data_IF_021834253724
#
_entry.id   IF_021834253724
#
_cell.length_a   1.000
_cell.length_b   1.000
_cell.length_c   1.000
_cell.angle_alpha   90.00
_cell.angle_beta   90.00
_cell.angle_gamma   90.00
#
_symmetry.space_group_name_H-M   'P 1'
#
loop_
_entity.id
_entity.type
_entity.pdbx_description
1 polymer ?
#
# COMPACT_ATOMS: atom_id res chain seq x y z
N UNK A 1 -35.36 10.37 -1.85
CA UNK A 1 -34.14 11.07 -2.45
C UNK A 1 -33.51 11.92 -1.80
N UNK A 2 -32.59 11.39 -0.40
CA UNK A 2 -31.89 12.55 -0.03
C UNK A 2 -30.41 12.80 -0.79
N UNK A 3 -30.75 14.53 -1.36
CA UNK A 3 -30.33 15.06 -2.00
C UNK A 3 -28.67 14.93 -1.30
N UNK A 4 -27.75 14.26 -1.82
CA UNK A 4 -26.07 14.27 -1.25
C UNK A 4 -25.63 15.56 -1.43
N UNK A 5 -24.69 16.29 -0.13
CA UNK A 5 -24.37 17.50 0.34
C UNK A 5 -23.31 17.90 -1.11
N UNK A 6 -23.43 18.83 -1.86
CA UNK A 6 -22.51 19.07 -3.01
C UNK A 6 -21.12 18.73 -2.54
N UNK A 7 -20.03 17.25 -2.70
CA UNK A 7 -19.08 17.32 -2.07
C UNK A 7 -18.23 18.48 -2.99
N UNK A 8 -16.96 18.94 -2.23
CA UNK A 8 -15.78 20.18 -2.93
C UNK A 8 -14.84 19.50 -3.58
N UNK A 9 -14.84 17.74 -3.16
CA UNK A 9 -13.60 17.58 -4.04
C UNK A 9 -13.84 15.90 -4.89
N UNK A 10 -13.78 15.90 -5.89
CA UNK A 10 -13.85 14.45 -6.71
C UNK A 10 -13.25 13.57 -5.99
N UNK A 11 -13.57 11.83 -5.39
CA UNK A 11 -12.57 11.11 -5.15
C UNK A 11 -12.78 9.33 -5.57
N UNK A 12 -12.05 9.16 -6.64
CA UNK A 12 -12.06 7.82 -6.62
C UNK A 12 -10.73 6.71 -5.82
N UNK A 13 -11.93 5.79 -5.39
CA UNK A 13 -11.34 4.67 -4.75
C UNK A 13 -10.51 3.69 -6.35
N UNK A 14 -9.69 3.34 -5.66
CA UNK A 14 -8.63 1.67 -6.83
C UNK A 14 -8.74 0.94 -5.17
N UNK A 15 -9.67 -0.24 -5.41
CA UNK A 15 -8.98 -1.33 -4.61
C UNK A 15 -7.90 -2.35 -5.26
N UNK A 16 -7.05 -3.15 -5.13
CA UNK A 16 -6.42 -4.36 -5.78
C UNK A 16 -7.48 -5.61 -5.18
N UNK A 17 -7.42 -6.49 -5.72
CA UNK A 17 -8.08 -7.85 -5.50
C UNK A 17 -7.70 -9.17 -6.19
N UNK A 18 -7.21 -10.43 -5.17
CA UNK A 18 -6.71 -11.93 -6.10
C UNK A 18 -7.33 -12.90 -4.86
N UNK A 19 -8.67 -13.58 -5.51
CA UNK A 19 -9.09 -14.38 -4.75
C UNK A 19 -10.18 -14.11 -3.43
N UNK A 20 -10.98 -13.13 -3.19
CA UNK A 20 -11.09 -12.80 -2.22
C UNK A 20 -12.35 -11.81 -2.36
N UNK A 21 -13.30 -12.84 -3.46
CA UNK A 21 -14.99 -12.48 -3.13
C UNK A 21 -15.90 -12.00 -2.18
N UNK A 22 -15.60 -12.34 -1.14
CA UNK A 22 -16.01 -11.71 -0.25
C UNK A 22 -15.93 -10.45 0.32
N UNK A 23 -14.16 -10.88 0.94
CA UNK A 23 -13.68 -9.22 1.20
C UNK A 23 -14.16 -8.21 0.49
N UNK A 24 -13.60 -8.28 -1.13
CA UNK A 24 -13.77 -7.29 -2.07
C UNK A 24 -15.49 -6.73 -2.25
N UNK A 25 -16.76 -7.59 -1.87
CA UNK A 25 -17.82 -7.05 -1.49
C UNK A 25 -18.28 -6.40 -0.07
N UNK A 26 -17.48 -6.77 1.07
CA UNK A 26 -17.55 -5.51 1.82
C UNK A 26 -17.32 -4.54 1.88
N UNK A 27 -15.59 -4.40 1.11
CA UNK A 27 -14.78 -2.96 0.82
C UNK A 27 -15.96 -2.05 -0.26
N UNK A 28 -16.14 -2.86 -1.23
CA UNK A 28 -17.37 -1.79 -2.41
C UNK A 28 -18.55 -1.34 -1.36
N UNK A 29 -19.22 -2.32 -0.51
CA UNK A 29 -20.40 -1.96 -0.10
C UNK A 29 -19.83 -0.81 0.56
N UNK A 30 -18.58 -0.87 1.51
CA UNK A 30 -18.63 0.23 2.26
C UNK A 30 -18.46 1.77 1.85
N UNK A 31 -17.22 1.37 0.33
CA UNK A 31 -16.99 2.59 -0.23
C UNK A 31 -18.43 3.03 -1.18
N UNK A 32 -19.26 2.71 -1.69
CA UNK A 32 -20.84 3.25 -2.07
C UNK A 32 -21.79 3.88 -0.55
N UNK A 33 -21.27 3.41 0.22
CA UNK A 33 -22.31 3.66 1.70
C UNK A 33 -21.99 5.69 2.55
N UNK A 34 -20.16 5.47 1.63
CA UNK A 34 -19.11 6.45 2.03
C UNK A 34 -19.74 7.59 0.84
N UNK A 35 -19.87 7.15 -0.43
CA UNK A 35 -20.12 7.94 -1.40
C UNK A 35 -19.28 8.25 -2.05
N UNK A 36 -18.49 7.53 -2.66
CA UNK A 36 -16.79 7.85 -3.41
C UNK A 36 -17.76 7.96 -4.82
N UNK A 37 -17.13 8.69 -5.28
CA UNK A 37 -17.52 9.53 -6.68
C UNK A 37 -17.36 8.09 -7.75
N UNK A 38 -16.05 7.37 -7.92
CA UNK A 38 -15.75 6.64 -8.73
C UNK A 38 -15.08 5.27 -7.93
N UNK A 39 -15.39 3.97 -8.20
CA UNK A 39 -14.69 2.88 -7.83
C UNK A 39 -13.99 2.47 -8.81
N UNK A 40 -12.64 2.26 -8.65
CA UNK A 40 -12.34 1.38 -9.97
C UNK A 40 -11.64 0.14 -9.02
N UNK A 41 -11.91 -1.36 -9.33
CA UNK A 41 -11.55 -2.43 -8.86
C UNK A 41 -10.59 -3.15 -9.68
N UNK A 42 -9.61 -3.65 -9.56
CA UNK A 42 -8.66 -4.03 -10.25
C UNK A 42 -8.28 -5.81 -9.42
N UNK A 43 -9.06 -6.79 -10.31
CA UNK A 43 -9.04 -7.78 -10.64
C UNK A 43 -7.55 -8.43 -10.63
N UNK A 44 -6.77 -9.54 -9.76
CA UNK A 44 -5.60 -9.47 -10.24
C UNK A 44 -5.61 -11.20 -11.26
N UNK A 45 -6.89 -11.48 -12.12
CA UNK A 45 -6.64 -12.55 -12.58
C UNK A 45 -7.15 -14.04 -11.20
N UNK A 46 -8.31 -13.37 -10.59
CA UNK A 46 -8.98 -14.12 -9.60
C UNK A 46 -9.66 -15.36 -10.49
N UNK A 47 -10.53 -16.95 -9.82
CA UNK A 47 -10.72 -17.92 -10.43
C UNK A 47 -11.81 -18.18 -8.91
N UNK A 48 -12.73 -17.21 -8.10
CA UNK A 48 -13.37 -17.51 -7.00
C UNK A 48 -14.65 -16.93 -7.00
N UNK A 49 -15.07 -16.19 -8.69
CA UNK A 49 -15.89 -15.88 -8.92
C UNK A 49 -15.95 -14.31 -8.87
N UNK A 50 -14.81 -13.60 -8.21
CA UNK A 50 -14.51 -12.56 -7.98
C UNK A 50 -14.91 -11.65 -9.76
N UNK A 51 -14.06 -12.24 -11.09
CA UNK A 51 -14.59 -11.54 -12.27
C UNK A 51 -16.10 -11.72 -12.43
N UNK A 52 -16.74 -12.57 -12.46
CA UNK A 52 -17.99 -12.12 -12.77
C UNK A 52 -19.03 -11.50 -11.91
N UNK A 53 -18.49 -11.64 -10.63
CA UNK A 53 -19.08 -10.24 -9.53
C UNK A 53 -19.17 -9.07 -10.17
N UNK A 54 -17.81 -8.42 -10.88
CA UNK A 54 -17.03 -7.58 -10.66
C UNK A 54 -17.72 -6.98 -12.22
N UNK A 55 -17.81 -7.64 -13.04
CA UNK A 55 -18.63 -7.59 -14.71
C UNK A 55 -20.05 -7.25 -14.59
N UNK A 56 -20.29 -7.74 -13.25
CA UNK A 56 -22.31 -7.58 -13.81
C UNK A 56 -22.48 -6.47 -12.75
N UNK A 57 -21.29 -5.21 -12.38
CA UNK A 57 -21.54 -4.11 -11.90
C UNK A 57 -20.87 -3.00 -12.98
N UNK A 58 -20.76 -3.07 -13.71
CA UNK A 58 -19.85 -2.17 -14.74
C UNK A 58 -21.28 -0.97 -14.70
N UNK A 59 -20.64 0.15 -14.61
CA UNK A 59 -21.48 1.28 -14.50
C UNK A 59 -20.61 2.80 -14.80
N UNK A 60 -21.14 3.83 -15.05
CA UNK A 60 -20.38 4.81 -15.38
C UNK A 60 -19.45 5.27 -13.95
N UNK A 61 -19.68 4.89 -12.92
CA UNK A 61 -19.08 5.33 -11.62
C UNK A 61 -18.24 3.95 -10.88
N UNK A 62 -18.65 2.74 -11.60
CA UNK A 62 -17.98 1.08 -10.70
C UNK A 62 -16.99 0.74 -12.21
N UNK A 63 -16.05 0.67 -12.26
CA UNK A 63 -15.12 0.13 -13.09
C UNK A 63 -14.38 -0.68 -13.04
N UNK A 64 -14.76 -2.01 -13.09
CA UNK A 64 -13.34 -3.06 -13.16
C UNK A 64 -12.91 -2.98 -13.80
N UNK A 65 -11.27 -3.17 -13.61
CA UNK A 65 -10.22 -3.65 -14.22
C UNK A 65 -9.34 -5.41 -14.55
N UNK A 66 -9.95 -6.11 -15.53
CA UNK A 66 -9.63 -7.85 -15.17
C UNK A 66 -8.11 -7.73 -15.77
N UNK A 67 -7.64 -7.87 -15.16
CA UNK A 67 -6.14 -8.61 -15.03
C UNK A 67 -6.28 -9.83 -15.27
N UNK A 68 -5.49 -10.36 -16.53
CA UNK A 68 -5.32 -12.37 -17.10
C UNK A 68 -4.11 -12.72 -16.26
N UNK A 69 -3.83 -12.51 -15.46
CA UNK A 69 -3.24 -13.17 -14.40
C UNK A 69 -2.88 -12.09 -13.36
N UNK A 70 -2.44 -13.16 -12.02
CA UNK A 70 -1.79 -11.71 -10.97
C UNK A 70 -0.56 -11.50 -10.73
N UNK A 71 -0.53 -9.95 -11.30
CA UNK A 71 0.11 -8.61 -11.62
C UNK A 71 1.15 -8.65 -9.71
N UNK A 72 0.83 -9.34 -8.74
CA UNK A 72 0.84 -8.52 -7.25
C UNK A 72 0.08 -7.40 -7.06
N UNK A 73 0.27 -6.93 -5.71
CA UNK A 73 -0.25 -5.44 -5.08
C UNK A 73 0.13 -4.14 -6.04
N UNK A 74 1.32 -4.44 -6.56
CA UNK A 74 1.89 -3.26 -7.31
C UNK A 74 1.58 -2.98 -8.87
N UNK A 75 1.91 -4.39 -9.03
CA UNK A 75 0.92 -4.61 -10.60
C UNK A 75 -0.58 -4.23 -10.51
N UNK A 76 -1.28 -4.53 -9.59
CA UNK A 76 -3.15 -4.19 -9.59
C UNK A 76 -2.53 -2.67 -9.77
N UNK A 77 -2.69 -1.97 -8.48
CA UNK A 77 -1.96 -0.95 -8.17
C UNK A 77 -1.82 0.45 -9.39
N UNK A 78 -0.68 -0.18 -10.05
CA UNK A 78 -0.02 0.42 -11.55
C UNK A 78 -1.03 0.53 -12.15
N UNK A 79 -1.64 -0.78 -12.92
CA UNK A 79 -3.23 -0.83 -13.43
C UNK A 79 -3.92 0.21 -12.99
N UNK A 80 -4.29 0.09 -12.17
CA UNK A 80 -5.52 1.05 -11.60
C UNK A 80 -5.34 2.59 -11.60
N UNK A 81 -3.86 3.34 -11.14
CA UNK A 81 -3.31 4.41 -11.21
C UNK A 81 -3.56 5.14 -12.72
N UNK A 82 -2.89 3.67 -14.12
CA UNK A 82 -2.99 4.06 -15.05
C UNK A 82 -4.45 4.49 -15.48
N UNK A 83 -5.45 3.61 -14.96
CA UNK A 83 -6.96 3.61 -15.67
C UNK A 83 -7.32 4.94 -15.46
N UNK A 84 -7.29 5.51 -14.33
CA UNK A 84 -7.73 6.39 -13.45
C UNK A 84 -7.21 7.86 -14.20
N UNK A 85 -5.79 8.11 -14.33
CA UNK A 85 -4.78 8.99 -15.20
C UNK A 85 -5.62 9.74 -16.42
N UNK A 86 -5.96 8.65 -16.82
CA UNK A 86 -6.34 8.41 -18.53
C UNK A 86 -7.80 8.66 -18.83
N UNK A 87 -8.42 8.25 -17.61
CA UNK A 87 -10.11 8.14 -18.10
C UNK A 87 -10.94 8.43 -17.06
N UNK A 88 -10.64 9.30 -16.25
CA UNK A 88 -11.30 9.94 -14.82
C UNK A 88 -10.74 10.88 -14.31
N UNK A 89 -12.10 12.09 -14.41
CA UNK A 89 -11.34 13.32 -13.65
C UNK A 89 -11.63 13.51 -12.20
N UNK A 90 -10.24 13.07 -11.57
CA UNK A 90 -10.39 12.64 -9.89
C UNK A 90 -9.79 14.09 -9.53
N UNK A 91 -9.77 14.48 -8.53
CA UNK A 91 -8.92 15.19 -7.81
C UNK A 91 -8.14 14.69 -6.26
N UNK A 92 -8.64 13.42 -6.31
CA UNK A 92 -8.31 12.86 -5.02
C UNK A 92 -8.42 11.68 -5.55
N UNK A 93 -7.03 10.49 -5.63
CA UNK A 93 -7.55 9.08 -5.36
C UNK A 93 -7.13 8.28 -4.28
N UNK A 94 -7.87 7.46 -4.03
CA UNK A 94 -7.75 7.07 -2.32
C UNK A 94 -7.59 5.26 -2.86
N UNK A 95 -6.69 4.73 -2.30
CA UNK A 95 -5.92 3.47 -2.08
C UNK A 95 -6.07 2.54 -1.02
N UNK A 96 -6.43 1.45 -1.01
CA UNK A 96 -7.12 0.40 -0.66
C UNK A 96 -6.74 -1.17 -0.61
N UNK A 97 -6.04 -1.92 -0.48
CA UNK A 97 -6.71 -3.48 0.05
C UNK A 97 -8.26 -3.49 -0.47
N UNK A 98 -7.89 -4.95 -0.96
CA UNK A 98 -9.68 -5.48 -0.55
C UNK A 98 -10.46 -5.59 1.01
N UNK A 99 -9.12 -6.04 1.55
CA UNK A 99 -9.43 -6.02 3.14
C UNK A 99 -9.40 -4.61 3.62
N UNK A 100 -9.35 -3.54 3.02
CA UNK A 100 -9.18 -2.47 3.99
C UNK A 100 -10.02 -1.72 3.44
N UNK A 101 -10.86 -0.45 4.66
CA UNK A 101 -12.44 -0.15 3.99
C UNK A 101 -12.72 1.33 4.92
N UNK A 102 -12.85 1.96 4.78
CA UNK A 102 -13.54 3.06 5.26
C UNK A 102 -14.01 3.11 6.34
N UNK A 103 -13.86 4.05 7.61
CA UNK A 103 -14.95 3.71 8.99
C UNK A 103 -16.18 4.41 8.20
N UNK A 104 -17.08 4.31 9.09
CA UNK A 104 -18.32 5.08 9.01
C UNK A 104 -17.98 6.76 8.97
N UNK A 105 -18.47 7.43 7.73
CA UNK A 105 -18.14 8.83 7.61
C UNK A 105 -16.45 9.69 7.81
N UNK A 106 -15.61 8.57 7.22
CA UNK A 106 -14.11 8.58 6.80
C UNK A 106 -14.27 9.33 5.82
N UNK A 107 -14.82 9.32 4.90
CA UNK A 107 -14.94 10.62 3.67
C UNK A 107 -15.46 11.67 3.93
N UNK A 108 -16.37 11.98 4.84
CA UNK A 108 -16.90 13.61 5.50
C UNK A 108 -15.48 13.70 6.13
N UNK A 109 -14.88 12.91 6.95
CA UNK A 109 -13.82 13.73 7.84
C UNK A 109 -12.53 13.88 6.79
N UNK A 110 -12.32 13.28 6.01
CA UNK A 110 -11.39 13.58 4.24
C UNK A 110 -11.80 15.10 3.86
N UNK A 111 -13.05 15.58 3.73
CA UNK A 111 -13.79 16.42 2.97
C UNK A 111 -13.74 17.35 3.82
N UNK A 112 -13.31 17.60 5.50
CA UNK A 112 -13.42 18.53 6.26
C UNK A 112 -11.84 19.04 6.43
N UNK A 113 -10.91 17.85 6.14
CA UNK A 113 -9.45 18.28 6.52
C UNK A 113 -9.02 20.03 5.45
N UNK A 114 -8.25 20.91 6.12
CA UNK A 114 -7.49 21.65 5.48
C UNK A 114 -6.41 21.05 4.41
N UNK A 115 -6.86 21.19 3.14
CA UNK A 115 -5.40 20.36 2.37
C UNK A 115 -4.91 21.42 1.55
N UNK A 116 -4.65 22.94 2.21
CA UNK A 116 -3.88 23.59 1.01
C UNK A 116 -2.71 23.27 1.56
N UNK A 117 -1.88 23.01 0.64
CA UNK A 117 -0.36 22.55 0.32
C UNK A 117 -0.11 21.15 0.79
N UNK A 118 -0.98 20.59 1.05
CA UNK A 118 -0.95 18.80 1.58
C UNK A 118 -1.30 18.58 -0.39
N UNK A 119 -0.84 16.72 -0.02
CA UNK A 119 -0.49 16.59 -1.65
C UNK A 119 -0.93 14.83 -1.52
N UNK A 120 -0.65 14.34 -0.38
CA UNK A 120 -1.52 13.04 0.44
C UNK A 120 -1.80 12.90 1.58
N UNK A 121 -3.18 12.22 1.51
CA UNK A 121 -3.45 12.10 3.24
C UNK A 121 -3.41 10.60 3.67
N UNK A 122 -3.09 10.03 4.34
CA UNK A 122 -2.53 9.00 5.25
C UNK A 122 -3.79 8.89 6.36
N UNK A 123 -4.55 7.58 6.22
CA UNK A 123 -5.52 7.51 7.44
C UNK A 123 -5.26 6.59 8.72
N UNK A 124 -5.71 7.01 9.36
CA UNK A 124 -5.86 6.42 10.66
C UNK A 124 -6.32 4.61 10.31
N UNK A 125 -5.67 3.96 10.89
CA UNK A 125 -5.61 2.28 10.33
C UNK A 125 -6.29 1.87 11.60
N UNK A 126 -6.88 0.93 11.95
CA UNK A 126 -7.45 -0.46 12.88
C UNK A 126 -8.03 -1.59 12.65
N UNK A 127 -7.59 -2.61 13.12
CA UNK A 127 -7.93 -4.09 13.49
C UNK A 127 -9.45 -3.82 13.25
N UNK A 128 -9.84 -4.91 13.01
CA UNK A 128 -11.62 -5.07 13.28
C UNK A 128 -11.70 -4.96 14.98
N UNK A 129 -10.73 -5.51 16.38
CA UNK A 129 -11.04 -5.08 17.11
C UNK A 129 -10.81 -3.85 18.17
N UNK A 130 -10.44 -2.90 17.43
CA UNK A 130 -10.32 -1.45 17.45
C UNK A 130 -8.77 -1.10 17.80
N UNK A 131 -7.88 -1.78 17.64
CA UNK A 131 -6.61 -1.96 18.58
C UNK A 131 -5.96 -1.53 16.49
N UNK A 132 -4.82 -0.37 17.02
CA UNK A 132 -4.08 0.32 16.12
C UNK A 132 -3.35 -0.80 14.98
N UNK A 133 -3.39 -0.64 13.94
CA UNK A 133 -2.83 -1.57 12.49
C UNK A 133 -1.75 -0.94 12.95
N UNK A 134 -0.54 -1.69 13.47
CA UNK A 134 1.14 -1.89 13.47
C UNK A 134 1.61 -1.64 11.80
N UNK A 135 1.24 -2.32 11.36
CA UNK A 135 1.72 -2.72 10.05
C UNK A 135 1.49 -1.72 9.27
N UNK A 136 0.34 -0.84 9.38
CA UNK A 136 -0.62 0.47 8.67
C UNK A 136 0.30 1.74 9.03
N UNK A 137 1.17 1.25 10.14
CA UNK A 137 1.68 2.45 11.09
C UNK A 137 2.74 3.17 9.48
N UNK A 138 2.40 5.29 9.60
CA UNK A 138 3.07 6.11 8.85
C UNK A 138 4.18 5.78 9.60
N UNK A 139 5.29 6.32 8.47
CA UNK A 139 6.79 6.05 8.97
C UNK A 139 7.22 7.06 8.52
N UNK A 140 8.24 8.12 9.14
CA UNK A 140 9.02 8.68 8.46
C UNK A 140 10.37 8.44 8.50
N UNK A 141 11.01 8.97 7.28
CA UNK A 141 12.33 8.57 6.59
C UNK A 141 13.49 9.31 8.19
N UNK A 142 14.12 7.89 8.39
CA UNK A 142 15.04 8.01 9.76
C UNK A 142 16.39 8.78 9.37
N UNK A 143 16.49 8.70 8.01
CA UNK A 143 18.10 9.35 7.25
C UNK A 143 17.95 10.27 6.65
N UNK A 144 17.10 11.10 7.11
CA UNK A 144 16.65 12.94 6.77
C UNK A 144 17.34 13.33 8.34
N UNK A 145 18.57 13.89 7.99
CA UNK A 145 19.32 14.22 9.21
C UNK A 145 18.67 15.82 9.82
N UNK A 146 17.99 16.24 9.30
CA UNK A 146 18.06 17.78 9.17
C UNK A 146 16.64 17.79 10.36
N UNK A 147 15.86 16.48 10.06
CA UNK A 147 14.67 16.79 10.85
C UNK A 147 14.13 16.13 12.13
N UNK A 148 15.17 15.04 12.19
CA UNK A 148 15.15 14.10 12.73
C UNK A 148 15.33 13.91 13.93
N UNK A 149 16.16 14.60 14.37
CA UNK A 149 16.75 14.68 16.21
C UNK A 149 15.98 15.00 16.95
N UNK A 150 14.09 15.36 16.64
CA UNK A 150 13.22 15.78 17.23
C UNK A 150 12.09 14.61 17.09
N UNK A 151 11.82 13.89 15.88
CA UNK A 151 10.80 13.70 15.57
C UNK A 151 11.02 11.44 15.79
N UNK A 152 10.09 11.23 16.59
CA UNK A 152 10.35 9.67 16.19
C UNK A 152 9.80 9.19 14.75
N UNK A 153 10.78 8.21 14.80
CA UNK A 153 10.59 7.29 13.22
C UNK A 153 9.33 6.90 13.29
N UNK A 154 8.37 6.30 14.16
CA UNK A 154 7.15 6.28 14.29
C UNK A 154 6.04 6.76 14.96
N UNK A 155 4.76 7.13 14.56
CA UNK A 155 4.00 7.37 15.30
C UNK A 155 3.44 6.92 16.57
N UNK A 156 3.16 7.74 17.35
CA UNK A 156 2.70 7.30 19.14
C UNK A 156 1.73 6.99 18.72
N UNK A 157 0.87 6.11 19.70
CA UNK A 157 -0.57 5.87 19.60
C UNK A 157 -1.59 7.30 19.92
N UNK A 158 -0.85 8.09 21.07
CA UNK A 158 -1.24 9.24 20.86
C UNK A 158 -1.64 9.95 19.74
N UNK A 159 -0.91 9.58 18.95
CA UNK A 159 -1.35 11.03 17.46
C UNK A 159 -2.86 10.49 16.82
N UNK A 160 -3.12 9.04 17.24
CA UNK A 160 -4.20 8.57 16.60
C UNK A 160 -5.38 8.75 17.46
N UNK A 161 -5.10 9.99 17.62
CA UNK A 161 -6.44 10.57 19.07
C UNK A 161 -7.09 11.41 17.71
N UNK A 162 -8.50 11.35 17.23
CA UNK A 162 -9.08 12.09 16.52
C UNK A 162 -9.09 13.58 16.54
N UNK A 163 -8.68 14.28 17.63
CA UNK A 163 -8.46 15.71 17.75
C UNK A 163 -7.00 15.94 17.96
N UNK A 164 -6.13 15.06 17.92
CA UNK A 164 -4.67 15.60 17.21
C UNK A 164 -4.88 16.27 15.61
N UNK A 165 -3.96 17.01 15.30
CA UNK A 165 -3.54 17.46 14.18
C UNK A 165 -2.84 16.81 13.01
N UNK A 166 -2.95 17.24 12.20
CA UNK A 166 -2.28 16.48 10.85
C UNK A 166 -0.87 16.32 11.15
N UNK A 167 -0.03 15.30 10.66
CA UNK A 167 1.71 15.28 11.08
C UNK A 167 2.01 14.78 10.15
N UNK A 168 3.23 15.69 9.50
CA UNK A 168 3.66 15.21 8.18
C UNK A 168 4.35 13.63 8.22
N UNK A 169 4.46 12.94 7.69
CA UNK A 169 5.17 11.38 7.30
C UNK A 169 5.72 11.03 6.09
N UNK A 170 6.91 10.28 6.07
CA UNK A 170 7.90 10.20 4.58
C UNK A 170 7.01 8.91 3.69
N UNK A 171 6.54 7.71 4.45
CA UNK A 171 6.15 6.51 4.12
C UNK A 171 4.80 6.16 4.59
N UNK A 172 3.53 5.43 3.76
CA UNK A 172 2.79 4.91 4.14
C UNK A 172 2.64 3.68 3.88
N UNK A 173 1.29 3.29 3.97
CA UNK A 173 0.23 1.77 3.04
C UNK A 173 -0.27 2.24 2.49
N UNK A 174 -1.26 1.56 1.93
CA UNK A 174 -1.95 1.86 0.45
C UNK A 174 -3.68 1.59 1.28
N UNK A 175 -3.77 0.94 2.50
CA UNK A 175 -5.08 1.09 3.30
C UNK A 175 -5.10 2.23 3.76
N UNK A 176 -6.08 3.30 2.89
CA UNK A 176 -6.54 4.60 2.90
C UNK A 176 -5.70 5.76 2.89
N UNK A 177 -4.71 5.57 1.47
CA UNK A 177 -3.91 6.46 0.98
C UNK A 177 -4.42 7.71 0.11
N UNK A 178 -5.11 8.25 0.64
CA UNK A 178 -5.10 9.60 -0.61
C UNK A 178 -4.06 10.29 -0.93
N UNK A 179 -4.14 10.17 -2.49
CA UNK A 179 -3.17 11.33 -3.28
C UNK A 179 -4.03 12.18 -3.73
N UNK A 180 -3.34 13.34 -4.46
CA UNK A 180 -4.15 14.49 -5.21
C UNK A 180 -4.04 14.24 -6.06
N UNK A 181 -4.21 14.98 -7.02
CA UNK A 181 -4.27 14.77 -8.69
C UNK A 181 -2.24 15.43 -9.21
N UNK A 182 -1.94 16.40 -8.75
CA UNK A 182 -0.81 16.35 -8.28
C UNK A 182 0.36 15.42 -8.08
N UNK A 183 0.27 14.91 -6.52
CA UNK A 183 1.27 13.76 -6.63
C UNK A 183 0.85 12.65 -7.67
N UNK A 184 0.10 12.24 -8.31
CA UNK A 184 -0.44 11.27 -9.24
C UNK A 184 0.30 11.86 -10.37
N UNK A 185 0.75 12.87 -10.79
CA UNK A 185 1.28 13.65 -11.97
C UNK A 185 3.06 13.79 -11.35
N UNK A 186 3.61 13.87 -10.13
CA UNK A 186 5.00 14.18 -9.85
C UNK A 186 5.20 12.61 -9.85
N UNK A 187 4.64 11.27 -9.41
CA UNK A 187 5.36 10.45 -9.31
C UNK A 187 4.12 9.42 -10.24
N UNK A 188 4.87 8.55 -10.82
CA UNK A 188 4.03 7.01 -12.00
C UNK A 188 3.32 6.45 -11.14
N UNK A 189 3.50 5.92 -9.71
CA UNK A 189 2.73 4.79 -9.43
C UNK A 189 3.80 4.15 -8.69
N UNK A 190 3.30 3.06 -8.18
CA UNK A 190 4.27 1.61 -7.76
C UNK A 190 4.98 0.98 -8.98
N UNK A 191 6.18 0.55 -9.08
CA UNK A 191 6.86 -0.11 -10.03
C UNK A 191 6.48 -1.26 -10.42
N UNK A 192 5.55 -1.94 -11.17
CA UNK A 192 4.83 -3.22 -11.14
C UNK A 192 5.59 -4.80 -10.94
N UNK A 193 6.87 -4.53 -10.76
CA UNK A 193 7.95 -5.17 -10.74
C UNK A 193 8.55 -5.81 -9.63
N UNK A 194 7.84 -4.68 -8.37
CA UNK A 194 8.02 -4.91 -7.13
C UNK A 194 7.35 -6.10 -6.36
N UNK A 195 6.13 -6.08 -7.41
CA UNK A 195 5.18 -7.29 -7.26
C UNK A 195 4.38 -7.29 -6.09
N UNK A 196 4.67 -7.16 -4.48
CA UNK A 196 4.24 -7.71 -3.15
C UNK A 196 5.81 -7.17 -2.46
N UNK A 197 4.92 -6.41 -1.18
CA UNK A 197 5.77 -6.01 -0.10
C UNK A 197 6.89 -4.71 -0.24
N UNK A 198 6.33 -3.67 0.40
CA UNK A 198 7.07 -2.74 0.37
C UNK A 198 6.63 -1.55 -0.85
N UNK A 199 6.29 -1.67 -1.83
CA UNK A 199 5.61 -1.07 -3.14
C UNK A 199 5.56 0.09 -2.57
N UNK A 200 4.34 0.01 -1.83
CA UNK A 200 3.70 0.91 -1.23
C UNK A 200 4.71 2.14 -0.53
N UNK A 201 5.57 1.59 0.65
CA UNK A 201 6.44 2.51 0.83
C UNK A 201 7.91 3.35 0.23
N UNK A 202 8.01 2.58 -0.55
CA UNK A 202 8.91 2.62 -1.81
C UNK A 202 7.74 4.17 -2.88
N UNK A 203 6.56 3.71 -2.58
CA UNK A 203 6.33 4.47 -3.56
C UNK A 203 5.97 6.08 -2.79
N UNK A 204 5.04 5.86 -2.10
CA UNK A 204 5.29 7.00 -0.87
C UNK A 204 6.47 7.75 -0.88
N UNK A 205 7.69 7.14 -0.21
CA UNK A 205 8.78 7.69 0.23
C UNK A 205 9.50 8.67 -1.24
N UNK A 206 9.27 7.96 -2.90
CA UNK A 206 9.42 8.86 -3.93
C UNK A 206 8.53 10.19 -3.70
N UNK A 207 7.60 9.91 -3.29
CA UNK A 207 6.75 11.13 -3.51
C UNK A 207 6.89 12.19 -2.77
N UNK A 208 7.33 11.93 -1.24
CA UNK A 208 8.20 12.40 -0.32
C UNK A 208 9.41 13.14 -0.37
N UNK A 209 10.10 12.47 -1.46
CA UNK A 209 11.23 12.80 -1.92
C UNK A 209 11.54 13.85 -3.13
N UNK A 210 10.36 13.81 -3.93
CA UNK A 210 9.95 14.51 -4.94
C UNK A 210 9.27 16.08 -4.24
N UNK A 211 9.38 16.20 -2.97
CA UNK A 211 8.63 17.26 -2.54
C UNK A 211 7.21 17.49 -1.95
N UNK A 212 6.59 16.07 -2.43
CA UNK A 212 4.98 16.29 -1.86
C UNK A 212 5.58 16.25 -0.50
N UNK A 213 3.48 16.99 -0.13
CA UNK A 213 3.41 16.28 1.54
C UNK A 213 2.80 15.35 1.79
N UNK A 214 2.96 14.72 2.63
CA UNK A 214 1.87 13.56 3.14
C UNK A 214 1.57 13.52 4.25
N UNK A 215 0.22 13.92 4.84
CA UNK A 215 -0.33 14.10 6.16
C UNK A 215 -0.84 13.01 6.86
N UNK A 216 -0.77 12.57 7.64
CA UNK A 216 -1.31 11.58 8.66
C UNK A 216 -2.35 12.20 9.03
N UNK A 217 -3.25 11.77 8.62
CA UNK A 217 -4.98 12.67 9.83
C UNK A 217 -5.78 11.67 10.63
N UNK A 218 -5.39 11.57 11.86
CA UNK A 218 -6.01 10.48 12.68
C UNK A 218 -7.96 10.95 12.67
N UNK A 219 -8.26 11.79 11.98
CA UNK A 219 -10.09 12.11 11.76
C UNK A 219 -9.96 10.62 10.64
N UNK A 220 -9.82 10.66 9.51
CA UNK A 220 -9.46 9.62 8.55
C UNK A 220 -9.25 8.26 8.94
N UNK A 221 -10.71 7.38 9.11
CA UNK A 221 -10.36 6.44 9.86
C UNK A 221 -10.97 4.92 8.81
N UNK A 222 -9.89 3.85 8.89
CA UNK A 222 -10.18 3.11 7.94
C UNK A 222 -9.82 1.67 8.90
N UNK A 223 -10.55 0.35 8.92
CA UNK A 223 -10.46 -0.43 9.57
C UNK A 223 -9.42 -1.63 8.46
N UNK A 224 -8.96 -2.34 8.84
CA UNK A 224 -8.12 -3.29 8.23
C UNK A 224 -7.99 -4.44 8.94
N UNK A 225 -8.87 -5.91 7.92
CA UNK A 225 -8.78 -7.21 8.50
C UNK A 225 -8.61 -7.82 7.43
N UNK A 226 -7.32 -7.82 8.28
CA UNK A 226 -5.94 -8.67 7.41
C UNK A 226 -6.07 -9.87 8.50
N UNK A 227 -6.22 -11.22 7.85
CA UNK A 227 -5.86 -12.60 8.56
C UNK A 227 -4.50 -12.35 8.93
N UNK A 228 -3.14 -11.49 8.23
CA UNK A 228 -2.09 -12.09 8.14
C UNK A 228 -1.37 -11.71 9.35
N UNK A 229 -1.99 -11.67 10.65
CA UNK A 229 -1.43 -11.07 12.15
C UNK A 229 -1.61 -12.65 12.91
N UNK A 230 -2.20 -13.38 12.25
CA UNK A 230 -3.04 -14.67 13.18
C UNK A 230 -1.59 -15.59 13.21
N UNK A 231 -0.32 -15.44 13.99
CA UNK A 231 0.59 -16.18 14.54
C UNK A 231 2.04 -15.39 14.48
N UNK A 232 3.24 -16.00 14.59
CA UNK A 232 4.90 -15.17 15.25
C UNK A 232 5.02 -14.41 14.00
N UNK A 233 4.92 -13.28 14.24
CA UNK A 233 4.93 -12.01 13.06
C UNK A 233 6.48 -11.69 11.98
N UNK A 234 6.67 -13.05 12.07
CA UNK A 234 8.07 -12.97 10.96
C UNK A 234 8.01 -13.84 10.07
N UNK A 235 7.04 -14.45 10.09
CA UNK A 235 7.44 -16.17 8.76
C UNK A 235 6.12 -15.62 7.61
N UNK A 236 6.71 -15.51 6.72
CA UNK A 236 6.16 -15.16 5.00
C UNK A 236 5.36 -17.05 4.70
N UNK A 237 4.68 -16.98 4.76
CA UNK A 237 3.40 -17.90 4.06
C UNK A 237 3.33 -17.99 2.95
N UNK A 238 2.99 -18.01 1.59
CA UNK A 238 4.01 -18.93 1.36
C UNK A 238 5.57 -18.86 1.35
N UNK A 239 6.49 -19.41 1.44
CA UNK A 239 7.84 -18.99 1.49
C UNK A 239 8.61 -18.53 0.59
N UNK A 240 7.95 -18.17 -0.61
CA UNK A 240 8.26 -17.55 -1.74
C UNK A 240 8.71 -15.87 -1.44
N UNK A 241 7.40 -15.62 -0.81
CA UNK A 241 7.18 -14.36 -0.49
C UNK A 241 8.46 -13.54 0.66
N UNK A 242 9.46 -14.51 1.33
CA UNK A 242 10.72 -14.46 1.28
C UNK A 242 11.59 -13.29 0.39
N UNK A 243 11.50 -13.27 -0.98
CA UNK A 243 12.52 -13.05 -1.77
C UNK A 243 11.67 -11.92 -1.88
N UNK A 244 10.49 -11.31 -2.33
CA UNK A 244 9.91 -10.02 -2.74
C UNK A 244 10.40 -8.80 -1.32
N UNK A 245 9.86 -9.76 -0.23
CA UNK A 245 10.22 -8.71 1.18
C UNK A 245 11.82 -8.36 1.50
N UNK A 246 12.42 -9.35 1.24
CA UNK A 246 14.01 -9.06 1.37
C UNK A 246 14.48 -7.86 0.28
N UNK A 247 14.34 -8.31 -0.92
CA UNK A 247 14.86 -8.08 -2.06
C UNK A 247 14.08 -6.39 -2.27
N UNK A 248 12.91 -6.16 -1.41
CA UNK A 248 12.27 -4.69 -1.76
C UNK A 248 12.67 -3.92 -0.40
N UNK A 249 13.03 -4.68 0.52
CA UNK A 249 13.39 -4.36 2.01
C UNK A 249 14.58 -3.43 1.63
N UNK A 250 15.62 -4.02 0.67
CA UNK A 250 16.77 -3.39 0.11
C UNK A 250 16.29 -2.19 -0.63
N UNK A 251 15.70 -2.43 -1.72
CA UNK A 251 15.43 -0.96 -2.19
C UNK A 251 14.80 -0.25 -1.62
N UNK A 252 14.41 -0.14 -0.26
CA UNK A 252 13.50 1.16 0.32
C UNK A 252 14.85 1.36 0.65
N UNK A 253 15.45 0.32 1.46
CA UNK A 253 17.00 1.07 2.26
C UNK A 253 17.96 2.21 1.41
N UNK A 254 17.84 1.39 0.31
CA UNK A 254 18.39 2.29 -0.84
C UNK A 254 18.09 3.69 -1.27
N UNK A 255 17.30 4.22 -1.49
CA UNK A 255 16.12 4.63 -1.39
C UNK A 255 16.24 5.82 -0.23
N UNK A 256 15.90 5.26 0.79
CA UNK A 256 16.05 6.18 2.03
C UNK A 256 16.88 6.32 2.85
N UNK A 257 18.40 5.88 2.63
CA UNK A 257 19.48 6.30 3.51
C UNK A 257 20.15 6.07 2.30
N UNK A 258 20.52 5.88 1.19
CA UNK A 258 21.78 6.24 0.19
C UNK A 258 22.77 6.02 0.36
N UNK A 259 23.73 6.51 0.39
CA UNK A 259 25.57 6.20 0.49
C UNK A 259 25.12 5.22 2.08
N UNK A 260 24.22 5.74 2.91
CA UNK A 260 24.21 4.73 4.45
C UNK A 260 23.63 3.12 4.07
N UNK A 261 23.50 2.80 2.95
CA UNK A 261 22.76 1.72 2.66
C UNK A 261 23.70 0.67 3.25
N UNK A 262 24.90 0.42 3.09
CA UNK A 262 26.19 -0.41 3.43
C UNK A 262 26.08 -0.83 4.80
N UNK A 263 26.23 0.35 5.92
CA UNK A 263 26.17 0.21 7.20
C UNK A 263 24.35 -0.52 7.45
N UNK A 264 23.49 -0.15 7.17
CA UNK A 264 22.42 -0.55 7.17
C UNK A 264 21.83 -1.94 6.72
N UNK A 265 22.99 -2.36 6.14
CA UNK A 265 22.94 -3.91 5.60
C UNK A 265 23.58 -5.01 6.64
N UNK A 266 24.87 -4.19 6.77
CA UNK A 266 25.74 -4.57 7.97
C UNK A 266 25.26 -5.38 9.31
N UNK A 267 23.76 -4.03 9.57
CA UNK A 267 23.12 -4.75 11.04
C UNK A 267 22.04 -5.03 10.37
N UNK A 268 21.29 -5.39 9.41
CA UNK A 268 20.28 -6.05 8.84
C UNK A 268 20.33 -7.27 8.80
N UNK A 269 21.20 -7.84 7.58
CA UNK A 269 21.84 -9.36 7.14
C UNK A 269 22.14 -9.93 8.21
N UNK A 270 22.88 -9.81 9.53
CA UNK A 270 22.90 -10.87 10.65
C UNK A 270 21.35 -11.48 10.82
N UNK A 271 20.82 -10.26 11.15
CA UNK A 271 19.26 -10.65 11.94
C UNK A 271 18.37 -11.68 10.92
N UNK A 272 18.27 -11.34 9.37
CA UNK A 272 17.75 -12.00 8.38
C UNK A 272 18.08 -13.20 8.32
N UNK A 273 19.49 -13.09 8.22
CA UNK A 273 19.60 -14.72 8.29
C UNK A 273 19.48 -15.74 9.71
N UNK A 274 19.65 -14.80 10.53
CA UNK A 274 18.71 -15.89 11.87
C UNK A 274 17.16 -15.96 11.70
N UNK A 275 16.48 -15.59 10.93
CA UNK A 275 15.08 -15.99 10.62
C UNK A 275 14.97 -17.16 10.05
N UNK A 276 16.03 -17.73 9.18
CA UNK A 276 15.98 -19.24 8.88
C UNK A 276 15.33 -20.00 9.85
N UNK A 277 15.60 -20.16 11.08
CA UNK A 277 15.40 -20.85 12.57
C UNK A 277 14.01 -20.90 12.46
N UNK A 278 13.24 -20.14 12.59
CA UNK A 278 11.35 -20.55 12.18
C UNK A 278 11.26 -20.98 11.17
N UNK A 279 11.88 -21.31 10.31
CA UNK A 279 11.19 -22.16 9.08
C UNK A 279 11.24 -23.54 8.97
N UNK A 280 11.92 -24.10 9.63
CA UNK A 280 11.90 -25.26 10.20
C UNK A 280 12.44 -26.58 8.73
N UNK A 281 11.17 -26.97 8.26
CA UNK A 281 11.68 -27.92 6.92
C UNK A 281 12.02 -27.04 5.85
N UNK A 282 11.55 -25.83 5.65
CA UNK A 282 11.53 -25.05 4.60
C UNK A 282 12.88 -23.83 5.09
N UNK A 283 13.65 -24.33 5.84
CA UNK A 283 14.75 -23.32 6.30
C UNK A 283 15.50 -22.86 5.42
N UNK A 284 16.42 -24.05 4.18
CA UNK A 284 17.45 -23.98 3.31
C UNK A 284 16.59 -23.59 2.25
N UNK A 285 15.08 -23.48 1.90
CA UNK A 285 14.27 -22.69 0.87
C UNK A 285 14.55 -21.15 1.35
N UNK A 286 14.11 -20.63 2.61
CA UNK A 286 14.44 -19.62 2.76
C UNK A 286 15.66 -18.95 3.33
N UNK A 287 16.77 -19.89 3.20
CA UNK A 287 18.59 -19.10 3.51
C UNK A 287 18.67 -19.06 1.43
N UNK A 288 18.23 -20.29 0.78
CA UNK A 288 18.15 -19.39 -1.01
C UNK A 288 17.61 -18.26 -1.27
N UNK A 289 16.03 -18.61 -0.72
CA UNK A 289 15.32 -17.16 -1.32
C UNK A 289 16.20 -15.85 -1.00
N UNK A 290 16.59 -15.89 0.74
CA UNK A 290 17.07 -14.31 0.91
C UNK A 290 18.57 -14.53 0.26
N UNK A 291 19.22 -14.61 -0.32
CA UNK A 291 20.52 -15.00 -1.36
C UNK A 291 20.37 -14.37 -2.20
N UNK A 292 19.34 -15.30 -3.18
CA UNK A 292 18.80 -14.42 -4.07
C UNK A 292 18.23 -13.25 -4.17
N UNK A 293 17.42 -12.76 -3.14
CA UNK A 293 16.84 -11.59 -2.52
C UNK A 293 18.07 -10.08 -2.64
N UNK A 294 18.63 -10.87 -1.28
CA UNK A 294 19.96 -9.79 -1.43
C UNK A 294 20.75 -9.49 -2.52
N UNK A 295 21.28 -10.52 -3.28
CA UNK A 295 21.75 -10.35 -4.49
C UNK A 295 21.13 -9.18 -5.54
N UNK A 296 19.85 -9.57 -5.66
CA UNK A 296 18.81 -8.91 -6.93
C UNK A 296 18.79 -7.41 -5.74
N UNK A 297 18.48 -7.47 -5.20
CA UNK A 297 18.28 -5.87 -4.37
C UNK A 297 19.47 -5.09 -4.31
N UNK A 298 20.53 -5.72 -4.18
CA UNK A 298 22.12 -4.92 -3.55
C UNK A 298 22.49 -4.67 -5.85
N UNK A 299 21.49 -5.07 -6.47
CA UNK A 299 22.04 -4.91 -8.01
C UNK A 299 20.86 -3.93 -8.49
N UNK A 300 19.86 -3.88 -7.38
CA UNK A 300 18.48 -3.43 -8.23
C UNK A 300 17.59 -3.84 -9.51
N UNK A 301 18.05 -5.44 -9.43
CA UNK A 301 17.82 -6.34 -10.32
C UNK A 301 15.88 -6.74 -10.00
N UNK A 302 14.89 -6.64 -10.60
CA UNK A 302 13.82 -6.57 -10.47
C UNK A 302 13.32 -7.66 -11.92
N UNK A 303 13.75 -7.39 -12.95
CA UNK A 303 12.98 -8.40 -13.98
C UNK A 303 12.90 -10.21 -14.43
N UNK A 304 13.86 -10.78 -13.31
CA UNK A 304 13.61 -12.43 -13.34
C UNK A 304 14.30 -12.58 -12.07
N UNK A 305 13.11 -12.95 -11.70
CA UNK A 305 12.92 -13.49 -9.78
C UNK A 305 13.24 -14.85 -10.35
N UNK A 306 13.95 -15.92 -9.47
CA UNK A 306 14.15 -17.14 -9.57
C UNK A 306 12.54 -17.92 -10.53
N UNK A 307 13.18 -19.08 -10.84
CA UNK A 307 12.00 -19.59 -11.95
C UNK A 307 10.59 -20.23 -11.12
N UNK A 308 11.30 -20.71 -9.42
CA UNK A 308 10.46 -21.20 -8.97
C UNK A 308 9.70 -20.08 -7.80
N UNK A 309 9.73 -18.76 -8.23
CA UNK A 309 9.10 -18.07 -7.35
C UNK A 309 7.65 -17.23 -8.81
N UNK A 310 6.63 -16.81 -7.94
CA UNK A 310 5.92 -16.16 -8.72
C UNK A 310 6.42 -14.91 -9.31
N UNK A 311 6.38 -14.51 -10.52
CA UNK A 311 6.87 -13.26 -10.92
C UNK A 311 6.22 -12.69 -11.90
N UNK A 312 6.16 -11.42 -12.76
CA UNK A 312 5.20 -10.28 -13.33
C UNK A 312 6.06 -11.32 -14.69
N UNK A 313 4.71 -11.74 -15.74
CA UNK A 313 5.24 -11.81 -16.86
C UNK A 313 6.09 -10.80 -17.49
N UNK A 314 6.91 -11.52 -18.60
CA UNK A 314 7.27 -10.88 -19.71
C UNK A 314 6.64 -10.33 -20.55
N UNK A 315 6.14 -8.80 -21.05
CA UNK A 315 5.66 -8.69 -21.67
C UNK A 315 6.82 -9.25 -23.80
N UNK A 316 5.78 -9.88 -24.10
CA UNK A 316 6.59 -10.57 -25.68
C UNK A 316 5.90 -9.13 -26.24
#
# INVERSE_FOLDING_TARGET
MTERPERTRRVTAIVVTFNRLGDIKKTVARLEAEGIDHIVVVDNGSSDGTPEWLSGRESHRFHPLLNKQNLGGAGGFATGLTYVRERLDSDWVMLSDDDGRPEPGALAAFDALDLDGVDGVVSAVFLPNGKISDMNRPLRNPFRLRRNLREPYRLADSDYNREAAPQRVDMATYVGLFLSRRALRTVNGPDPRLFIYGDDLIHTLQLSQAGMHLAFAPQVRFEHDCETLIGNANIYNPVWKVYYHYRNAILLYRLAAGWLLWPVLALRLPKWRRAARHYGKDADTFRRLLNHAIHDGIKSKLDDPPSDIPHFPKEH
#
